data_IF_549420395606
#
_entry.id   IF_549420395606
#
_cell.length_a   1.000
_cell.length_b   1.000
_cell.length_c   1.000
_cell.angle_alpha   90.00
_cell.angle_beta   90.00
_cell.angle_gamma   90.00
#
_symmetry.space_group_name_H-M   'P 1'
#
loop_
_entity.id
_entity.type
_entity.pdbx_description
1 polymer ?
#
# COMPACT_ATOMS: atom_id res chain seq x y z
N UNK A 1 -2.14 5.27 15.65
CA UNK A 1 -1.40 3.88 15.93
C UNK A 1 -0.71 3.77 14.98
N UNK A 2 -1.62 2.77 13.77
CA UNK A 2 -0.88 2.56 12.31
C UNK A 2 0.15 3.43 11.71
N UNK A 3 -0.70 4.34 11.20
CA UNK A 3 0.47 5.72 10.58
C UNK A 3 1.18 6.25 11.52
N UNK A 4 1.13 6.49 12.88
CA UNK A 4 2.63 6.93 14.07
C UNK A 4 3.53 5.71 13.97
N UNK A 5 3.28 4.43 14.06
CA UNK A 5 4.19 3.41 14.00
C UNK A 5 4.91 3.76 12.90
N UNK A 6 4.32 3.37 11.28
CA UNK A 6 5.19 3.42 9.92
C UNK A 6 6.23 4.28 10.24
N UNK A 7 5.51 5.88 10.15
CA UNK A 7 6.10 7.08 10.07
C UNK A 7 7.78 7.36 11.13
N UNK A 8 7.45 6.35 12.34
CA UNK A 8 8.86 6.27 13.39
C UNK A 8 9.12 5.46 12.69
N UNK A 9 9.09 4.13 12.25
CA UNK A 9 9.94 3.42 11.96
C UNK A 9 10.53 2.85 10.53
N UNK A 10 9.67 3.85 9.67
CA UNK A 10 9.98 3.64 8.22
C UNK A 10 10.85 5.33 7.69
N UNK A 11 11.52 5.47 6.66
CA UNK A 11 11.98 6.32 5.96
C UNK A 11 11.06 7.59 5.15
N UNK A 12 10.00 6.68 4.07
CA UNK A 12 9.00 6.93 3.99
C UNK A 12 8.02 5.99 4.08
N UNK A 13 6.48 6.60 3.79
CA UNK A 13 5.24 5.85 4.19
C UNK A 13 4.28 6.31 3.16
N UNK A 14 3.64 4.48 2.58
CA UNK A 14 2.54 5.29 1.32
C UNK A 14 1.36 4.91 2.39
N UNK A 15 0.35 5.56 1.99
CA UNK A 15 -0.80 4.84 2.62
C UNK A 15 -1.83 4.58 1.49
N UNK A 16 -2.54 3.79 1.81
CA UNK A 16 -3.11 2.76 0.16
C UNK A 16 -4.14 2.13 0.78
N UNK A 17 -5.09 1.91 0.05
CA UNK A 17 -6.28 1.08 0.14
C UNK A 17 -6.25 -0.62 0.60
N UNK A 18 -6.41 -1.24 1.63
CA UNK A 18 -6.39 -2.57 1.37
C UNK A 18 -8.33 -3.19 1.15
N UNK A 19 -8.97 -3.91 2.21
CA UNK A 19 -10.16 -4.21 2.01
C UNK A 19 -11.46 -2.97 2.69
N UNK A 20 -11.54 -1.91 1.98
CA UNK A 20 -12.61 -1.37 2.40
C UNK A 20 -14.02 -1.46 2.71
N UNK A 21 -14.18 -2.42 2.08
CA UNK A 21 -15.71 -3.40 2.17
C UNK A 21 -17.07 -2.66 2.42
N UNK A 22 -17.39 -1.58 2.98
CA UNK A 22 -18.42 -0.97 3.14
C UNK A 22 -18.09 0.50 3.57
N UNK A 23 -16.71 0.86 3.87
CA UNK A 23 -16.60 2.37 4.27
C UNK A 23 -15.99 3.01 3.09
N UNK A 24 -15.92 3.77 2.88
CA UNK A 24 -15.10 4.69 2.13
C UNK A 24 -13.89 5.11 2.32
N UNK A 25 -13.16 4.36 1.00
CA UNK A 25 -11.35 4.04 1.65
C UNK A 25 -10.61 5.34 1.91
N UNK A 26 -11.63 6.62 1.15
CA UNK A 26 -10.85 7.51 1.82
C UNK A 26 -11.17 8.03 3.31
N UNK A 27 -11.61 7.94 3.83
CA UNK A 27 -11.99 8.01 5.22
C UNK A 27 -10.87 7.15 6.32
N UNK A 28 -10.85 6.04 5.72
CA UNK A 28 -10.50 5.02 6.14
C UNK A 28 -8.48 5.79 6.13
N UNK A 29 -8.55 6.06 5.24
CA UNK A 29 -6.85 6.72 4.36
C UNK A 29 -6.73 7.99 5.51
N UNK A 30 -7.51 9.32 5.64
CA UNK A 30 -7.64 9.72 6.44
C UNK A 30 -7.59 9.88 7.82
N UNK A 31 -7.90 8.98 8.11
CA UNK A 31 -7.86 8.57 9.57
C UNK A 31 -6.29 8.03 10.26
N UNK A 32 -5.65 7.00 9.00
CA UNK A 32 -4.03 6.86 9.47
C UNK A 32 -3.39 8.20 9.00
N UNK A 33 -3.66 8.97 7.86
CA UNK A 33 -2.56 9.97 7.33
C UNK A 33 -2.70 11.65 8.63
N UNK A 34 -3.74 10.78 9.52
CA UNK A 34 -3.86 12.23 10.78
C UNK A 34 -2.62 11.60 11.62
N UNK A 35 -2.16 10.27 11.70
CA UNK A 35 -1.03 10.00 12.32
C UNK A 35 0.05 9.86 12.10
N UNK A 36 0.08 9.89 10.38
CA UNK A 36 1.39 9.84 9.56
C UNK A 36 1.56 11.35 8.63
N UNK A 37 1.92 11.78 9.82
CA UNK A 37 2.84 13.35 8.74
C UNK A 37 3.76 13.03 8.01
N UNK A 38 3.51 13.42 6.72
CA UNK A 38 4.46 13.49 5.30
C UNK A 38 4.38 12.18 4.57
N UNK A 39 3.18 11.27 5.06
CA UNK A 39 3.05 10.00 4.41
C UNK A 39 2.67 10.64 3.04
N UNK A 40 2.84 9.47 1.92
CA UNK A 40 2.02 9.65 0.77
C UNK A 40 0.58 9.23 0.93
N UNK A 41 0.05 9.57 0.17
CA UNK A 41 -1.27 8.85 -0.53
C UNK A 41 -1.81 8.61 -1.46
N UNK A 42 -1.83 7.36 -1.92
CA UNK A 42 -2.21 6.57 -3.10
C UNK A 42 -3.51 5.86 -2.86
N UNK A 43 -4.47 6.26 -3.53
CA UNK A 43 -5.75 5.18 -3.09
C UNK A 43 -5.72 3.85 -3.08
N UNK A 44 -5.21 3.76 -4.82
CA UNK A 44 -4.84 2.24 -5.47
C UNK A 44 -3.79 1.51 -4.95
N UNK A 45 -3.91 0.64 -4.78
CA UNK A 45 -2.94 -0.70 -3.84
C UNK A 45 -2.16 -1.00 -5.07
N UNK A 46 -2.41 -0.97 -6.25
CA UNK A 46 -1.23 -1.57 -7.14
C UNK A 46 -0.68 -0.54 -7.48
N UNK A 47 -1.29 0.77 -7.84
CA UNK A 47 -0.02 2.03 -8.38
C UNK A 47 0.65 2.36 -7.05
N UNK A 48 0.01 1.93 -5.94
CA UNK A 48 1.06 2.48 -4.63
C UNK A 48 2.21 1.34 -4.27
N UNK A 49 2.07 -0.13 -4.71
CA UNK A 49 3.14 -0.78 -5.39
C UNK A 49 3.83 -0.24 -6.10
N UNK A 50 4.09 -0.13 -7.16
CA UNK A 50 4.56 0.07 -8.31
C UNK A 50 4.88 1.31 -7.89
N UNK A 51 4.72 2.27 -7.33
CA UNK A 51 5.25 3.69 -7.03
C UNK A 51 6.01 3.25 -5.82
N UNK A 52 5.99 2.28 -5.25
CA UNK A 52 6.99 2.17 -3.71
C UNK A 52 8.38 1.30 -4.25
N UNK A 53 8.06 0.49 -5.65
CA UNK A 53 9.16 -0.16 -6.03
C UNK A 53 10.30 1.00 -6.88
N UNK A 54 9.54 1.93 -7.77
CA UNK A 54 10.11 2.90 -8.41
C UNK A 54 10.81 3.73 -7.68
N UNK A 55 10.62 4.46 -6.56
CA UNK A 55 11.34 4.55 -5.41
C UNK A 55 12.43 3.79 -5.13
N UNK A 56 12.30 2.51 -4.96
CA UNK A 56 13.80 2.03 -4.40
C UNK A 56 14.71 2.42 -5.44
N UNK A 57 15.98 2.01 -4.16
CA UNK A 57 17.54 2.04 -4.70
C UNK A 57 18.24 0.66 -3.86
N UNK A 58 19.48 0.34 -5.01
CA UNK A 58 20.18 -0.80 -4.31
C UNK A 58 20.63 -0.81 -2.49
N UNK A 59 20.35 -1.63 -2.01
CA UNK A 59 20.07 -1.66 -0.68
C UNK A 59 18.62 -1.32 0.57
N UNK A 60 18.05 -0.61 -0.32
CA UNK A 60 16.48 -0.27 0.34
C UNK A 60 15.73 -1.63 0.64
N UNK A 61 14.62 -1.36 1.69
CA UNK A 61 13.86 -2.48 2.19
C UNK A 61 12.52 -1.92 1.68
N UNK A 62 11.60 -2.83 0.76
CA UNK A 62 10.02 -2.15 0.76
C UNK A 62 9.03 -3.48 1.76
N UNK A 63 8.54 -3.09 2.43
CA UNK A 63 7.25 -3.80 3.45
C UNK A 63 6.29 -3.74 2.77
N UNK A 64 5.54 -4.49 1.90
CA UNK A 64 3.53 -4.48 1.62
C UNK A 64 3.55 -4.98 2.76
N UNK A 65 1.96 -4.42 3.80
CA UNK A 65 2.03 -4.94 4.77
C UNK A 65 0.14 -4.57 4.62
N UNK A 66 -0.54 -5.57 5.22
CA UNK A 66 -1.97 -5.70 5.46
C UNK A 66 -2.26 -7.21 4.80
N UNK A 67 -2.17 -7.15 3.39
CA UNK A 67 -2.69 -8.96 2.98
C UNK A 67 -1.88 -10.11 3.35
N UNK A 68 -0.72 -10.02 2.80
CA UNK A 68 -0.11 -11.25 3.19
C UNK A 68 -0.13 -11.81 2.03
N UNK A 69 -0.55 -12.98 1.87
CA UNK A 69 -1.15 -14.31 1.35
C UNK A 69 -2.63 -14.05 0.50
N UNK A 70 -3.42 -13.34 0.67
CA UNK A 70 -4.89 -12.66 0.27
C UNK A 70 -4.87 -12.56 -1.70
N UNK A 71 -5.73 -13.13 -1.93
CA UNK A 71 -5.90 -12.89 -3.62
C UNK A 71 -6.88 -11.90 -3.81
N UNK A 72 -7.47 -11.35 -3.12
CA UNK A 72 -8.63 -11.08 -3.10
C UNK A 72 -8.36 -9.41 -2.78
N UNK A 73 -8.93 -8.46 -2.88
CA UNK A 73 -9.94 -6.85 -2.36
C UNK A 73 -11.06 -6.75 -2.49
N UNK A 74 -11.45 -6.77 -1.39
CA UNK A 74 -13.08 -6.27 -1.32
C UNK A 74 -13.56 -5.14 -0.81
N UNK A 75 -14.26 -4.39 -1.79
CA UNK A 75 -14.63 -3.41 -2.31
C UNK A 75 -16.60 -3.21 -2.40
N UNK A 76 -17.29 -2.88 -1.18
CA UNK A 76 -18.42 -3.10 -1.28
C UNK A 76 -18.49 -4.70 -0.53
N UNK A 77 -19.62 -4.86 -1.40
CA UNK A 77 -19.95 -6.67 -2.17
C UNK A 77 -19.21 -7.50 -2.60
N UNK A 78 -18.06 -6.71 -3.18
CA UNK A 78 -17.76 -7.52 -4.36
C UNK A 78 -15.62 -7.64 -3.81
N UNK A 79 -15.55 -9.03 -4.26
CA UNK A 79 -14.16 -9.23 -4.16
C UNK A 79 -13.41 -9.03 -5.51
N UNK A 80 -12.56 -8.09 -5.93
CA UNK A 80 -11.67 -8.45 -6.98
C UNK A 80 -10.58 -8.71 -6.96
N UNK A 81 -9.93 -9.49 -7.78
CA UNK A 81 -8.86 -10.02 -8.04
C UNK A 81 -7.45 -9.32 -7.60
N UNK A 82 -7.01 -9.53 -6.20
CA UNK A 82 -5.56 -8.73 -6.41
C UNK A 82 -4.28 -9.18 -5.24
N UNK A 83 -3.32 -9.88 -5.96
CA UNK A 83 -2.57 -10.20 -5.07
C UNK A 83 -1.18 -9.04 -5.08
N UNK A 84 -0.99 -8.87 -3.49
CA UNK A 84 0.47 -7.65 -3.02
C UNK A 84 1.77 -8.97 -3.84
N UNK A 85 1.62 -9.98 -3.86
CA UNK A 85 2.79 -10.69 -4.35
C UNK A 85 3.03 -10.57 -5.74
N UNK A 86 1.73 -10.59 -6.66
CA UNK A 86 1.87 -10.86 -8.10
C UNK A 86 2.07 -8.73 -8.51
N UNK A 87 1.66 -8.07 -8.02
CA UNK A 87 2.02 -6.71 -8.45
C UNK A 87 3.29 -6.56 -8.17
N UNK A 88 3.71 -6.89 -6.70
CA UNK A 88 4.88 -6.73 -6.32
C UNK A 88 5.79 -7.18 -7.69
N UNK A 89 5.81 -8.47 -7.80
CA UNK A 89 6.62 -8.94 -8.84
C UNK A 89 6.77 -8.60 -10.39
N UNK A 90 5.52 -7.98 -10.52
CA UNK A 90 5.19 -6.97 -11.83
C UNK A 90 6.22 -6.14 -11.77
N UNK A 91 5.76 -4.92 -10.67
CA UNK A 91 6.93 -3.57 -10.96
C UNK A 91 8.08 -3.81 -11.21
N UNK A 92 8.76 -5.27 -10.07
CA UNK A 92 10.10 -5.12 -10.01
C UNK A 92 10.57 -5.93 -11.32
N UNK A 93 9.80 -6.40 -12.59
CA UNK A 93 10.45 -6.68 -13.60
C UNK A 93 10.19 -5.30 -14.47
N UNK A 94 9.18 -4.41 -14.44
CA UNK A 94 9.15 -3.01 -15.24
C UNK A 94 10.49 -2.14 -14.76
N UNK A 95 10.81 -2.16 -13.25
CA UNK A 95 12.18 -1.59 -13.16
C UNK A 95 13.07 -1.86 -13.25
N UNK A 96 13.34 -3.21 -13.51
CA UNK A 96 14.85 -3.76 -13.83
C UNK A 96 14.81 -3.54 -15.36
N UNK A 97 13.64 -3.25 -16.34
CA UNK A 97 13.88 -2.67 -17.58
C UNK A 97 14.63 -1.50 -17.66
#
# INVERSE_FOLDING_TARGET
IMGEIATRLADVVIVTDDNPRSEMPETIRAAILAAAPGAIEIGDRRKAIHQAVAMLHAGDTLIVAGKGHEEGQTVGAETLHFSDHEEVRAALQEHAA
#
